data_IF_706384065923
#
_entry.id   IF_706384065923
#
_cell.length_a   1.000
_cell.length_b   1.000
_cell.length_c   1.000
_cell.angle_alpha   90.00
_cell.angle_beta   90.00
_cell.angle_gamma   90.00
#
_symmetry.space_group_name_H-M   'P 1'
#
loop_
_entity.id
_entity.type
_entity.pdbx_description
1 polymer ?
#
# COMPACT_ATOMS: atom_id res chain seq x y z
N UNK A 1 -8.23 -2.19 31.66
CA UNK A 1 -8.14 -1.52 31.05
C UNK A 1 -8.44 -0.01 29.51
N UNK A 2 -8.07 0.69 29.27
CA UNK A 2 -8.61 1.55 28.94
C UNK A 2 -9.62 0.82 27.15
N UNK A 3 -8.67 -0.18 27.20
CA UNK A 3 -9.20 -0.74 25.63
C UNK A 3 -10.54 -1.16 26.03
N UNK A 4 -10.98 -2.12 27.15
CA UNK A 4 -11.99 -3.23 27.51
C UNK A 4 -13.13 -2.23 27.30
N UNK A 5 -12.77 -0.72 27.77
CA UNK A 5 -14.11 0.07 28.03
C UNK A 5 -14.24 0.72 26.65
N UNK A 6 -13.19 1.29 25.80
CA UNK A 6 -13.51 1.64 24.19
C UNK A 6 -14.87 0.33 23.53
N UNK A 7 -14.06 -0.84 23.53
CA UNK A 7 -14.77 -2.16 23.20
C UNK A 7 -16.09 -2.21 23.48
N UNK A 8 -16.45 -1.95 24.82
CA UNK A 8 -17.65 -2.46 25.82
C UNK A 8 -18.41 -1.04 25.24
N UNK A 9 -18.19 0.14 25.47
CA UNK A 9 -18.64 1.28 24.92
C UNK A 9 -19.37 1.25 23.51
N UNK A 10 -18.24 0.95 22.61
CA UNK A 10 -19.01 0.74 20.89
C UNK A 10 -19.43 -0.14 20.89
N UNK A 11 -19.87 -1.54 22.01
CA UNK A 11 -20.92 -2.62 21.47
C UNK A 11 -22.30 -2.49 22.03
N UNK A 12 -22.45 -1.26 23.13
CA UNK A 12 -23.72 -0.52 23.41
C UNK A 12 -23.93 0.46 22.52
N UNK A 13 -23.03 1.17 21.90
CA UNK A 13 -23.84 1.88 20.50
C UNK A 13 -23.93 1.30 19.14
N UNK A 14 -23.54 0.29 19.52
CA UNK A 14 -23.76 -0.54 17.82
C UNK A 14 -22.66 -0.13 17.27
N UNK A 15 -21.62 0.80 17.50
CA UNK A 15 -20.47 0.65 16.63
C UNK A 15 -19.52 0.01 16.68
N UNK A 16 -18.23 0.05 15.50
CA UNK A 16 -17.12 -1.47 15.33
C UNK A 16 -16.16 -0.32 15.57
N UNK A 17 -14.80 -1.30 16.27
CA UNK A 17 -13.68 -0.70 16.31
C UNK A 17 -12.59 -1.04 15.75
N UNK A 18 -12.07 -0.42 14.71
CA UNK A 18 -10.89 -1.39 14.24
C UNK A 18 -9.55 -1.21 14.61
N UNK A 19 -8.74 -2.18 15.16
CA UNK A 19 -7.59 -2.78 15.95
C UNK A 19 -6.36 -2.18 14.66
N UNK A 20 -5.64 -1.16 15.07
CA UNK A 20 -4.61 -0.93 14.43
C UNK A 20 -3.33 -1.96 14.99
N UNK A 21 -2.73 -2.33 14.14
CA UNK A 21 -2.14 -4.34 13.99
C UNK A 21 -0.71 -3.51 15.03
N UNK A 22 -0.50 -2.46 15.70
CA UNK A 22 0.60 -2.31 16.16
C UNK A 22 0.83 -1.08 17.69
N UNK A 23 1.71 -0.64 18.01
CA UNK A 23 1.98 -0.03 19.20
C UNK A 23 2.74 1.67 18.74
N UNK A 24 3.41 1.30 17.45
CA UNK A 24 3.79 2.14 17.05
C UNK A 24 3.72 1.98 15.28
N UNK A 25 4.88 3.36 14.95
CA UNK A 25 4.87 3.10 13.34
C UNK A 25 6.10 2.96 13.04
N UNK A 26 6.49 2.17 11.51
CA UNK A 26 5.24 1.26 10.99
C UNK A 26 4.92 -0.08 11.41
N UNK A 27 4.14 -0.46 10.88
CA UNK A 27 3.51 -1.83 11.26
C UNK A 27 4.62 -2.87 11.04
N UNK A 28 4.33 -3.95 12.08
CA UNK A 28 5.71 -5.23 12.01
C UNK A 28 6.54 -5.13 12.80
N UNK A 29 6.71 -4.55 13.60
CA UNK A 29 7.55 -4.00 14.63
C UNK A 29 7.24 -4.41 16.17
N UNK A 30 6.12 -4.89 16.73
CA UNK A 30 5.65 -5.23 17.34
C UNK A 30 6.62 -4.54 18.91
N UNK A 31 6.29 -2.60 18.62
CA UNK A 31 7.15 -1.83 19.12
C UNK A 31 8.11 -2.38 19.76
N UNK A 32 9.09 -2.70 18.69
CA UNK A 32 10.76 -3.21 18.21
C UNK A 32 10.51 -4.71 19.77
N UNK A 33 10.01 -5.36 19.90
CA UNK A 33 10.23 -6.40 20.63
C UNK A 33 10.46 -7.58 19.70
N UNK A 34 10.02 -8.29 18.52
CA UNK A 34 10.80 -8.85 17.87
C UNK A 34 11.85 -8.62 17.49
N UNK A 35 12.56 -7.24 17.59
CA UNK A 35 14.21 -7.20 17.63
C UNK A 35 15.23 -7.68 18.94
N UNK A 36 14.36 -6.70 19.45
CA UNK A 36 14.88 -7.18 20.89
C UNK A 36 15.27 -8.58 21.48
N UNK A 37 14.60 -9.86 20.65
CA UNK A 37 14.19 -11.22 21.68
C UNK A 37 14.87 -11.79 20.60
N UNK A 38 14.81 -11.45 18.96
CA UNK A 38 15.20 -11.95 18.28
C UNK A 38 16.15 -11.10 17.12
N UNK A 39 17.16 -10.63 17.70
CA UNK A 39 18.30 -9.80 16.71
C UNK A 39 18.34 -10.57 15.45
N UNK A 40 18.52 -11.49 15.47
CA UNK A 40 18.25 -12.74 14.14
C UNK A 40 17.60 -11.86 12.98
N UNK A 41 16.37 -12.04 13.02
CA UNK A 41 15.27 -11.45 12.18
C UNK A 41 15.29 -9.59 12.30
N UNK A 42 16.38 -9.26 12.49
CA UNK A 42 16.70 -7.65 12.06
C UNK A 42 16.37 -7.37 10.65
N UNK A 43 16.00 -6.20 9.87
CA UNK A 43 15.92 -6.08 8.67
C UNK A 43 17.38 -5.51 8.26
N UNK A 44 17.57 -6.75 6.93
CA UNK A 44 19.38 -6.74 6.05
C UNK A 44 19.10 -5.86 4.74
N UNK A 45 20.48 -5.23 4.36
CA UNK A 45 20.30 -4.70 3.23
C UNK A 45 21.37 -5.35 2.48
N UNK A 46 22.33 -5.86 1.41
CA UNK A 46 23.10 -5.81 0.88
C UNK A 46 23.86 -5.04 0.50
N UNK A 47 24.54 -4.15 1.22
CA UNK A 47 25.64 -2.73 0.93
C UNK A 47 26.59 -3.27 0.21
N UNK A 48 27.19 -2.04 -0.53
CA UNK A 48 28.35 -2.08 -1.72
C UNK A 48 28.76 -0.99 -1.00
N UNK A 49 30.49 -1.56 -0.29
CA UNK A 49 31.40 -0.38 -0.03
C UNK A 49 32.43 -0.75 -0.84
N UNK A 50 33.22 0.32 -1.70
CA UNK A 50 34.05 0.04 -2.57
C UNK A 50 33.70 -1.24 -3.86
N UNK A 51 34.64 -2.30 -3.73
CA UNK A 51 34.42 -3.66 -4.40
C UNK A 51 33.41 -4.78 -3.82
N UNK A 52 33.50 -4.16 -2.30
CA UNK A 52 32.84 -5.59 -1.21
C UNK A 52 31.52 -5.74 -1.07
N UNK A 53 31.00 -6.55 -1.22
CA UNK A 53 29.30 -6.72 -0.66
C UNK A 53 29.30 -7.22 0.34
N UNK A 54 28.31 -6.45 1.54
CA UNK A 54 28.79 -6.83 2.85
C UNK A 54 26.93 -6.79 3.78
N UNK A 55 26.74 -8.04 4.20
CA UNK A 55 25.17 -7.66 4.59
C UNK A 55 25.27 -6.94 5.83
N UNK A 56 24.34 -5.81 5.59
CA UNK A 56 24.46 -4.92 6.71
C UNK A 56 22.62 -5.22 7.37
N UNK A 57 22.82 -5.35 9.02
CA UNK A 57 21.68 -4.85 9.52
C UNK A 57 20.98 -3.52 9.49
N UNK A 58 19.75 -3.51 9.07
CA UNK A 58 18.83 -1.92 9.18
C UNK A 58 17.96 -2.29 10.57
N UNK A 59 17.96 -1.04 11.51
CA UNK A 59 17.36 -1.43 13.09
C UNK A 59 16.07 -1.36 12.61
N UNK A 60 15.18 -2.11 11.91
CA UNK A 60 13.74 -2.62 11.95
C UNK A 60 13.57 -4.63 11.56
N UNK A 61 12.35 -4.70 11.64
CA UNK A 61 12.30 -5.49 11.81
C UNK A 61 12.33 -6.30 9.73
N UNK A 62 12.61 -7.58 9.76
CA UNK A 62 12.78 -8.65 8.19
C UNK A 62 11.16 -8.23 8.22
N UNK A 63 10.67 -7.89 7.54
CA UNK A 63 9.66 -8.36 7.03
C UNK A 63 9.43 -9.06 5.64
N UNK A 64 10.82 -9.80 5.06
CA UNK A 64 10.80 -10.89 4.27
C UNK A 64 11.28 -12.26 4.80
N UNK A 65 11.42 -12.23 6.09
CA UNK A 65 11.38 -13.35 6.80
C UNK A 65 10.12 -13.93 7.46
N UNK A 66 9.65 -14.60 6.54
CA UNK A 66 7.46 -15.46 7.60
C UNK A 66 8.04 -15.48 8.88
N UNK A 67 8.98 -15.84 9.48
CA UNK A 67 9.31 -15.93 10.56
C UNK A 67 9.35 -14.79 11.86
N UNK A 68 9.37 -13.46 11.04
CA UNK A 68 8.76 -12.08 11.47
C UNK A 68 7.69 -12.32 12.11
N UNK A 69 6.82 -11.66 10.61
CA UNK A 69 5.75 -12.06 10.84
C UNK A 69 5.03 -12.56 11.91
N UNK A 70 5.25 -14.50 11.83
CA UNK A 70 4.77 -14.93 12.83
C UNK A 70 5.33 -14.87 14.03
N UNK A 71 5.90 -14.40 15.00
CA UNK A 71 6.16 -13.66 16.08
C UNK A 71 5.71 -12.21 16.06
N UNK A 72 5.30 -11.28 15.45
CA UNK A 72 4.32 -10.39 15.13
C UNK A 72 2.86 -10.88 15.71
N UNK A 73 2.17 -11.68 14.97
CA UNK A 73 1.29 -12.32 15.09
C UNK A 73 1.49 -12.86 16.58
N UNK A 74 1.90 -13.84 17.33
CA UNK A 74 1.63 -14.18 18.25
C UNK A 74 1.89 -13.04 19.85
N UNK A 75 3.25 -11.69 19.58
CA UNK A 75 3.38 -10.97 20.43
C UNK A 75 2.54 -9.93 20.16
N UNK A 76 1.14 -9.30 19.26
CA UNK A 76 0.46 -8.76 19.13
C UNK A 76 -0.84 -9.00 19.02
N UNK A 77 -0.80 -9.63 17.74
CA UNK A 77 -2.68 -9.76 17.47
C UNK A 77 -2.64 -11.04 18.17
N UNK A 78 -2.36 -12.14 18.74
CA UNK A 78 -3.20 -13.08 19.21
C UNK A 78 -3.11 -12.54 20.50
N UNK A 79 -2.36 -11.51 21.15
CA UNK A 79 -2.60 -10.63 22.42
C UNK A 79 -3.82 -9.86 22.56
N UNK A 80 -4.03 -9.20 21.16
CA UNK A 80 -5.17 -8.51 21.30
C UNK A 80 -6.65 -9.65 21.04
N UNK A 81 -6.17 -10.57 20.64
CA UNK A 81 -7.18 -11.63 20.24
C UNK A 81 -7.61 -12.09 22.25
N UNK A 82 -6.58 -12.72 22.52
CA UNK A 82 -6.78 -13.16 24.26
C UNK A 82 -6.90 -11.81 25.11
N UNK A 83 -7.12 -10.67 24.51
CA UNK A 83 -7.39 -9.62 25.96
C UNK A 83 -8.52 -9.21 25.36
N UNK A 84 -9.01 -9.06 24.11
CA UNK A 84 -10.84 -9.09 23.38
C UNK A 84 -11.42 -9.88 24.13
N UNK A 85 -11.58 -11.47 23.56
CA UNK A 85 -12.06 -12.30 24.05
C UNK A 85 -13.38 -12.08 22.95
N UNK A 86 -14.52 -12.84 23.40
CA UNK A 86 -15.56 -12.78 22.23
C UNK A 86 -15.94 -11.49 21.30
N UNK A 87 -15.50 -10.64 21.25
CA UNK A 87 -15.87 -9.37 21.12
C UNK A 87 -14.59 -9.07 19.24
N UNK A 88 -13.77 -9.96 19.85
CA UNK A 88 -12.85 -10.30 18.36
C UNK A 88 -13.45 -11.03 17.43
N UNK A 89 -13.51 -10.49 15.86
CA UNK A 89 -14.78 -10.76 15.05
C UNK A 89 -16.31 -9.98 15.08
N UNK A 90 -16.54 -9.41 15.97
CA UNK A 90 -18.03 -9.06 16.05
C UNK A 90 -17.70 -7.52 16.35
N UNK A 91 -17.20 -7.12 17.43
CA UNK A 91 -17.12 -5.20 17.83
C UNK A 91 -15.59 -4.55 17.00
N UNK A 92 -15.04 -5.70 17.27
CA UNK A 92 -13.89 -5.54 16.77
C UNK A 92 -13.24 -6.27 14.74
N UNK A 93 -14.05 -6.04 14.16
CA UNK A 93 -14.41 -6.85 13.00
C UNK A 93 -12.92 -6.68 12.27
N UNK A 94 -12.12 -5.87 12.00
CA UNK A 94 -10.92 -6.18 11.54
C UNK A 94 -9.85 -5.40 12.30
N UNK A 95 -8.60 -6.10 11.13
CA UNK A 95 -6.84 -4.74 11.29
C UNK A 95 -6.99 -4.34 10.50
N UNK A 96 -5.90 -3.06 11.05
CA UNK A 96 -5.28 -1.93 10.23
C UNK A 96 -3.95 -1.95 10.29
N UNK A 97 -3.20 -2.04 9.09
CA UNK A 97 -1.51 -2.24 8.78
C UNK A 97 -1.76 -0.82 8.32
N UNK A 98 -0.48 -0.62 8.47
CA UNK A 98 0.12 1.16 8.36
C UNK A 98 1.61 1.10 7.66
N UNK A 99 1.70 1.62 6.54
CA UNK A 99 3.06 1.66 6.01
C UNK A 99 4.44 0.67 6.35
N UNK A 100 4.15 -0.57 6.79
CA UNK A 100 5.19 -1.60 6.98
C UNK A 100 6.16 -1.69 6.03
N UNK A 101 7.52 -1.42 6.03
CA UNK A 101 8.47 -0.97 5.38
C UNK A 101 9.81 -2.43 5.21
N UNK A 102 10.11 -2.56 3.90
CA UNK A 102 11.33 -2.87 3.59
C UNK A 102 12.62 -2.00 3.12
N UNK A 103 13.58 -2.37 3.41
CA UNK A 103 14.66 -1.37 3.84
C UNK A 103 15.31 -1.54 2.19
N UNK A 104 16.13 -0.78 1.76
CA UNK A 104 16.79 -0.77 0.29
C UNK A 104 16.78 -0.56 -0.61
N UNK A 105 16.97 -0.60 -1.85
CA UNK A 105 16.70 -0.21 -3.48
C UNK A 105 17.38 -0.58 -4.66
N UNK A 106 16.79 -1.63 -5.16
CA UNK A 106 17.25 -2.21 -6.91
C UNK A 106 17.91 -0.90 -7.69
N UNK A 107 19.17 -0.84 -7.43
CA UNK A 107 19.70 -0.04 -8.54
C UNK A 107 20.19 1.28 -7.42
N UNK A 108 20.36 0.92 -6.12
CA UNK A 108 21.09 1.69 -5.00
C UNK A 108 22.48 1.18 -4.69
N UNK A 109 22.79 1.86 -3.36
CA UNK A 109 23.76 1.23 -2.51
C UNK A 109 23.57 0.14 -1.46
N UNK A 110 22.51 0.24 -1.27
CA UNK A 110 21.65 -1.18 -0.57
C UNK A 110 20.77 -1.64 -1.40
N UNK A 111 20.96 -2.97 -1.15
CA UNK A 111 20.12 -3.59 -1.70
C UNK A 111 18.88 -4.41 -0.69
N UNK A 112 17.32 -4.64 -0.48
CA UNK A 112 16.51 -5.27 0.16
C UNK A 112 17.09 -6.76 0.08
N UNK A 113 17.31 -7.18 1.42
CA UNK A 113 17.99 -8.73 1.55
C UNK A 113 17.09 -9.61 2.73
N UNK A 114 17.10 -10.88 2.61
CA UNK A 114 16.81 -11.61 3.88
C UNK A 114 17.63 -12.89 4.00
N UNK A 115 18.34 -13.40 4.44
CA UNK A 115 19.10 -14.70 4.53
C UNK A 115 18.80 -15.79 3.50
N UNK A 116 17.72 -16.32 2.78
CA UNK A 116 17.29 -17.17 2.23
C UNK A 116 17.28 -16.70 1.04
N UNK A 117 17.63 -15.34 0.92
CA UNK A 117 17.07 -14.49 -0.72
C UNK A 117 18.30 -15.11 -1.91
N UNK A 118 18.81 -15.55 -1.90
CA UNK A 118 19.57 -16.33 -2.83
C UNK A 118 19.05 -17.85 -3.09
N UNK A 119 19.22 -18.79 -2.39
CA UNK A 119 17.97 -19.85 -2.75
C UNK A 119 16.77 -19.73 -2.98
N UNK A 120 16.01 -18.62 -2.31
CA UNK A 120 14.47 -18.39 -3.08
C UNK A 120 14.69 -18.07 -5.17
N UNK A 121 15.82 -17.29 -4.78
CA UNK A 121 15.99 -16.38 -6.18
C UNK A 121 16.62 -17.58 -7.10
N UNK A 122 16.97 -18.53 -7.08
CA UNK A 122 17.36 -19.25 -7.63
C UNK A 122 16.47 -20.62 -7.39
N UNK A 123 15.54 -20.67 -6.99
CA UNK A 123 14.16 -21.76 -7.37
C UNK A 123 13.40 -21.07 -8.00
N UNK A 124 13.42 -19.75 -7.94
CA UNK A 124 11.79 -18.67 -8.42
C UNK A 124 12.74 -18.52 -9.98
N UNK A 125 13.78 -17.76 -10.04
CA UNK A 125 14.13 -17.86 -11.49
C UNK A 125 15.06 -18.50 -12.31
N UNK A 126 15.44 -19.97 -11.63
CA UNK A 126 16.32 -20.99 -12.65
C UNK A 126 17.76 -21.02 -12.47
N UNK A 127 17.98 -19.56 -12.03
CA UNK A 127 19.47 -19.39 -12.32
C UNK A 127 19.83 -18.80 -11.08
N UNK A 128 21.49 -18.87 -10.70
CA UNK A 128 22.26 -18.09 -9.41
C UNK A 128 22.62 -16.98 -9.21
N UNK A 129 22.11 -16.03 -8.71
CA UNK A 129 22.25 -14.64 -7.99
C UNK A 129 23.76 -14.64 -8.13
N UNK A 130 24.69 -15.45 -7.40
CA UNK A 130 26.13 -14.50 -6.97
C UNK A 130 26.45 -14.42 -8.07
N UNK A 131 26.04 -14.76 -9.33
CA UNK A 131 26.94 -14.10 -10.92
C UNK A 131 26.77 -12.61 -11.06
N UNK A 132 25.68 -12.33 -10.97
CA UNK A 132 25.19 -11.15 -11.13
C UNK A 132 24.68 -10.10 -9.92
N UNK A 133 25.21 -10.23 -8.77
CA UNK A 133 25.01 -9.37 -7.68
C UNK A 133 25.90 -8.03 -7.86
N UNK A 134 26.72 -7.94 -8.66
CA UNK A 134 27.16 -6.33 -9.14
C UNK A 134 25.95 -5.80 -9.71
N UNK A 135 25.58 -6.48 -10.73
CA UNK A 135 24.50 -5.69 -11.18
C UNK A 135 23.49 -5.47 -10.36
N UNK A 136 23.05 -5.30 -9.62
CA UNK A 136 21.89 -5.02 -8.32
C UNK A 136 22.06 -3.70 -8.39
N UNK A 137 23.55 -2.81 -8.30
CA UNK A 137 23.86 -2.04 -7.66
C UNK A 137 24.27 -0.64 -8.87
N UNK A 138 23.79 0.17 -8.37
CA UNK A 138 23.57 1.75 -9.09
C UNK A 138 24.92 2.13 -10.03
N UNK A 139 26.08 1.52 -9.32
CA UNK A 139 27.79 1.51 -10.10
C UNK A 139 27.98 1.08 -11.02
N UNK A 140 27.35 -0.08 -11.20
CA UNK A 140 27.29 -1.31 -12.37
C UNK A 140 26.53 -0.27 -13.47
N UNK A 141 27.61 -0.22 -14.53
CA UNK A 141 27.73 0.16 -15.94
C UNK A 141 26.94 -0.17 -16.27
N UNK A 142 25.89 0.53 -17.40
CA UNK A 142 24.89 0.40 -18.22
C UNK A 142 25.81 0.29 -19.58
N UNK A 143 26.16 -0.70 -20.11
CA UNK A 143 26.56 -0.54 -21.64
C UNK A 143 25.47 -1.16 -22.90
N UNK A 144 25.28 -0.82 -24.01
CA UNK A 144 25.04 -1.62 -25.15
C UNK A 144 24.78 -2.97 -25.14
N UNK A 145 25.97 -3.76 -24.71
CA UNK A 145 26.15 -4.93 -24.47
C UNK A 145 25.53 -5.83 -23.41
N UNK A 146 25.26 -5.28 -22.31
CA UNK A 146 25.34 -5.93 -20.92
C UNK A 146 23.84 -5.17 -20.53
N UNK A 147 22.98 -4.46 -20.90
CA UNK A 147 22.00 -3.60 -21.26
C UNK A 147 20.61 -4.30 -20.83
N UNK A 148 20.12 -5.65 -21.41
CA UNK A 148 19.39 -6.60 -21.23
C UNK A 148 19.79 -7.93 -20.02
N UNK A 149 20.75 -7.69 -20.02
CA UNK A 149 20.94 -8.56 -18.99
C UNK A 149 21.04 -8.13 -17.53
N UNK A 150 21.34 -6.69 -17.50
CA UNK A 150 21.78 -5.91 -16.06
C UNK A 150 19.76 -5.75 -16.28
N UNK A 151 18.95 -4.99 -16.88
CA UNK A 151 17.37 -5.19 -16.72
C UNK A 151 17.25 -5.97 -15.92
N UNK A 152 17.04 -7.22 -16.95
CA UNK A 152 16.17 -8.39 -16.83
C UNK A 152 16.54 -9.13 -15.13
N UNK A 153 17.98 -8.76 -14.67
CA UNK A 153 18.20 -9.13 -13.03
C UNK A 153 17.69 -8.31 -12.04
N UNK A 154 17.46 -7.04 -12.69
CA UNK A 154 17.50 -6.07 -11.88
C UNK A 154 15.95 -6.07 -11.44
N UNK A 155 14.57 -6.77 -12.26
CA UNK A 155 13.34 -7.26 -12.77
C UNK A 155 13.42 -8.29 -11.90
N UNK A 156 14.08 -9.49 -11.95
CA UNK A 156 14.07 -10.54 -11.64
C UNK A 156 14.13 -10.52 -9.99
N UNK A 157 15.46 -10.04 -9.71
CA UNK A 157 15.30 -9.83 -8.13
C UNK A 157 14.39 -8.95 -7.20
N UNK A 158 14.32 -7.84 -8.26
CA UNK A 158 12.56 -7.00 -7.59
C UNK A 158 11.26 -7.79 -7.31
N UNK A 159 11.06 -8.94 -8.49
CA UNK A 159 9.87 -9.69 -9.17
C UNK A 159 10.36 -10.81 -7.13
N UNK A 160 11.51 -11.14 -6.81
CA UNK A 160 11.16 -12.11 -5.52
C UNK A 160 11.39 -11.57 -4.26
N UNK A 161 11.89 -10.52 -4.03
CA UNK A 161 11.81 -9.89 -2.96
C UNK A 161 10.74 -9.08 -2.49
N UNK A 162 10.02 -8.67 -3.78
CA UNK A 162 8.03 -8.20 -3.13
C UNK A 162 7.81 -9.42 -3.14
N UNK A 163 7.72 -10.45 -4.00
CA UNK A 163 7.15 -11.77 -3.70
C UNK A 163 7.50 -12.44 -2.24
N UNK A 164 8.25 -12.15 -1.87
CA UNK A 164 8.74 -12.31 -0.86
C UNK A 164 7.62 -11.70 0.57
N UNK A 165 7.91 -10.48 0.54
CA UNK A 165 7.30 -9.10 1.04
C UNK A 165 5.72 -9.31 1.20
N UNK A 166 5.44 -9.66 -0.36
CA UNK A 166 3.69 -10.13 0.08
C UNK A 166 3.44 -11.00 0.54
N UNK A 167 4.20 -12.15 0.52
CA UNK A 167 3.81 -13.24 0.82
C UNK A 167 4.18 -13.43 2.85
N UNK A 168 5.23 -13.00 2.98
CA UNK A 168 5.71 -13.18 4.30
C UNK A 168 5.27 -12.36 5.15
N UNK A 169 4.73 -11.17 4.93
CA UNK A 169 3.72 -10.06 5.96
C UNK A 169 2.89 -9.83 5.36
N UNK A 170 2.33 -9.79 4.31
CA UNK A 170 0.53 -9.85 4.15
C UNK A 170 -0.21 -10.77 4.07
N UNK A 171 0.46 -11.81 3.31
CA UNK A 171 -0.31 -12.93 3.23
C UNK A 171 -0.50 -13.77 4.46
N UNK A 172 0.78 -13.80 5.10
CA UNK A 172 0.04 -14.41 6.79
C UNK A 172 -0.33 -13.35 7.61
N UNK A 173 -0.46 -12.12 7.99
CA UNK A 173 -1.98 -11.66 8.09
C UNK A 173 -3.29 -11.85 7.75
N UNK A 174 -3.46 -11.64 6.63
CA UNK A 174 -4.41 -12.05 5.50
C UNK A 174 -4.70 -13.57 6.15
N UNK A 175 -4.27 -14.77 5.92
CA UNK A 175 -4.40 -15.94 6.77
C UNK A 175 -4.97 -15.79 7.89
N UNK A 176 -3.96 -15.39 8.79
CA UNK A 176 -4.08 -15.15 10.20
C UNK A 176 -5.53 -14.34 10.35
N UNK A 177 -6.20 -13.61 9.83
CA UNK A 177 -7.19 -12.76 9.67
C UNK A 177 -8.28 -13.71 9.08
N UNK A 178 -8.68 -14.50 8.52
CA UNK A 178 -9.53 -15.28 7.97
C UNK A 178 -9.50 -16.11 8.88
N UNK A 179 -8.48 -16.73 9.45
CA UNK A 179 -8.96 -17.66 10.28
C UNK A 179 -9.53 -17.16 11.76
N UNK A 180 -9.71 -16.08 11.92
CA UNK A 180 -10.04 -15.32 13.14
C UNK A 180 -11.47 -14.41 12.65
N UNK A 181 -12.49 -14.63 11.64
CA UNK A 181 -12.35 -14.05 10.84
C UNK A 181 -12.96 -12.35 11.31
N UNK A 182 -11.88 -12.09 10.74
CA UNK A 182 -11.37 -10.55 10.52
C UNK A 182 -11.13 -10.00 9.13
N UNK A 183 -11.50 -8.86 9.30
CA UNK A 183 -11.28 -8.00 7.99
C UNK A 183 -9.78 -7.55 7.75
N UNK A 184 -8.61 -7.82 7.09
CA UNK A 184 -7.79 -7.16 6.75
C UNK A 184 -7.42 -6.11 6.30
N UNK A 185 -7.18 -4.66 6.54
CA UNK A 185 -7.08 -3.44 5.79
C UNK A 185 -5.89 -2.65 6.02
N UNK A 186 -6.18 -2.05 5.31
CA UNK A 186 -4.52 -1.30 5.59
C UNK A 186 -4.11 -0.11 3.98
N UNK A 187 -3.25 0.33 4.16
CA UNK A 187 -2.20 0.94 2.98
C UNK A 187 -1.02 0.74 3.25
N UNK A 188 -0.21 1.22 2.33
CA UNK A 188 1.66 1.04 2.15
C UNK A 188 2.21 2.75 1.92
N UNK A 189 3.14 3.08 2.46
CA UNK A 189 3.94 4.32 2.01
C UNK A 189 4.47 4.35 0.64
N UNK A 190 4.07 5.71 0.21
CA UNK A 190 4.61 6.22 -0.90
C UNK A 190 3.03 5.84 -2.12
N UNK A 191 2.13 5.66 -2.15
CA UNK A 191 1.09 5.32 -2.90
C UNK A 191 0.83 6.75 -4.03
N UNK A 192 1.46 7.70 -3.20
CA UNK A 192 1.10 8.99 -4.08
C UNK A 192 2.05 9.28 -5.62
N UNK A 193 2.63 8.25 -5.59
CA UNK A 193 3.58 8.49 -6.86
C UNK A 193 3.66 7.01 -6.80
N UNK A 194 3.88 6.71 -8.98
CA UNK A 194 4.33 5.08 -8.93
C UNK A 194 5.96 5.00 -8.93
N UNK A 195 6.78 5.61 -8.67
CA UNK A 195 8.27 6.15 -8.20
C UNK A 195 8.55 5.93 -6.89
N UNK A 196 7.51 6.25 -5.92
CA UNK A 196 7.11 6.27 -4.64
C UNK A 196 7.16 4.62 -4.62
N UNK A 197 6.16 3.97 -5.48
CA UNK A 197 5.96 2.46 -5.48
C UNK A 197 6.95 1.56 -5.15
N UNK A 198 7.96 2.00 -6.62
CA UNK A 198 9.57 1.16 -6.49
C UNK A 198 10.50 1.07 -5.28
N UNK A 199 10.45 2.19 -4.58
CA UNK A 199 11.39 2.83 -3.58
C UNK A 199 10.78 2.51 -1.95
N UNK A 200 9.69 2.32 -1.68
CA UNK A 200 9.06 2.03 -0.36
C UNK A 200 8.43 0.53 -0.44
N UNK A 201 7.42 -0.10 -1.60
CA UNK A 201 6.41 -0.74 -1.72
C UNK A 201 7.06 -2.37 -2.16
N UNK A 202 7.77 -1.60 -3.72
CA UNK A 202 8.16 -2.62 -4.89
C UNK A 202 7.09 -2.62 -5.79
N UNK A 203 5.88 -2.91 -5.24
CA UNK A 203 4.12 -3.04 -6.25
C UNK A 203 3.26 -3.28 -5.88
N UNK A 204 2.16 -1.71 -5.99
CA UNK A 204 1.05 -1.61 -5.30
C UNK A 204 0.23 -3.21 -5.53
N UNK A 205 0.17 -3.29 -6.63
CA UNK A 205 -1.52 -4.55 -6.59
C UNK A 205 -0.67 -6.11 -5.73
N UNK A 206 0.55 -6.26 -5.83
CA UNK A 206 1.02 -7.24 -5.60
C UNK A 206 0.58 -7.63 -4.14
N UNK A 207 0.67 -6.57 -3.26
CA UNK A 207 0.89 -6.99 -2.10
C UNK A 207 -0.98 -6.35 -1.78
N UNK A 208 -1.66 -5.20 -2.06
CA UNK A 208 -3.05 -5.15 -2.43
C UNK A 208 -3.62 -6.72 -2.17
N UNK A 209 -3.42 -7.07 -2.89
CA UNK A 209 -4.45 -8.30 -3.05
C UNK A 209 -4.62 -9.43 -2.16
N UNK A 210 -3.59 -8.93 -0.97
CA UNK A 210 -3.64 -9.66 0.49
C UNK A 210 -4.49 -8.79 1.31
N UNK A 211 -4.88 -7.65 0.97
CA UNK A 211 -5.67 -6.70 1.66
C UNK A 211 -6.99 -7.03 1.30
N UNK A 212 -8.22 -7.22 2.37
CA UNK A 212 -9.30 -7.17 1.98
C UNK A 212 -10.26 -6.12 1.47
N UNK A 213 -9.47 -4.88 2.45
CA UNK A 213 -10.08 -3.22 2.05
C UNK A 213 -8.70 -2.46 1.82
N UNK A 214 -8.30 -3.17 0.29
CA UNK A 214 -7.13 -1.89 -0.51
C UNK A 214 -6.97 -0.42 0.06
N UNK A 215 -6.00 -0.08 0.57
CA UNK A 215 -6.01 1.84 0.95
C UNK A 215 -4.90 2.09 0.18
N UNK A 216 -4.73 3.31 0.49
CA UNK A 216 -4.12 4.36 0.11
C UNK A 216 -4.14 5.94 1.57
N UNK A 217 -2.96 6.80 1.06
CA UNK A 217 -2.92 7.38 2.34
C UNK A 217 -3.02 9.17 1.42
N UNK A 218 -4.16 9.57 1.96
CA UNK A 218 -4.79 11.50 2.22
C UNK A 218 -4.17 12.02 2.79
N UNK A 219 -3.17 11.87 3.27
CA UNK A 219 -2.73 12.65 4.78
C UNK A 219 -2.12 13.74 4.34
N UNK A 220 -1.34 14.26 3.90
CA UNK A 220 -0.18 15.20 3.34
C UNK A 220 -0.48 16.50 2.70
N UNK A 221 -1.64 17.25 2.76
CA UNK A 221 -1.96 17.91 1.41
C UNK A 221 -1.91 17.44 -0.04
N UNK A 222 -1.61 15.81 -0.02
CA UNK A 222 -1.19 15.63 -1.88
C UNK A 222 -2.37 15.89 -2.38
N UNK A 223 -3.65 16.02 -1.79
CA UNK A 223 -4.35 16.28 -2.44
C UNK A 223 -5.24 17.70 -2.21
N UNK A 224 -5.37 18.93 -2.67
CA UNK A 224 -5.48 19.98 -2.40
C UNK A 224 -6.11 21.02 -3.51
N UNK A 225 -7.55 21.97 -2.66
CA UNK A 225 -8.10 23.20 -4.02
C UNK A 225 -6.64 23.29 -4.64
N UNK A 226 -6.78 23.79 -5.97
CA UNK A 226 -6.05 25.28 -6.58
C UNK A 226 -4.24 24.35 -6.62
N UNK A 227 -4.02 23.25 -6.69
CA UNK A 227 -2.91 22.53 -7.02
C UNK A 227 -3.25 21.30 -8.41
N UNK A 228 -1.56 21.37 -8.41
CA UNK A 228 -2.08 19.99 -9.86
C UNK A 228 -2.11 19.03 -8.47
N UNK A 229 -3.42 18.26 -8.99
CA UNK A 229 -3.76 16.82 -8.11
C UNK A 229 -3.41 15.83 -8.48
N UNK A 230 -2.89 14.61 -8.18
CA UNK A 230 -2.53 13.78 -8.86
C UNK A 230 -3.83 12.49 -8.30
N UNK A 231 -3.84 11.27 -9.50
CA UNK A 231 -4.69 10.35 -9.32
C UNK A 231 -4.74 9.27 -8.71
N UNK A 232 -3.58 9.01 -8.04
CA UNK A 232 -3.17 7.66 -6.76
C UNK A 232 -4.06 7.24 -5.96
N UNK A 233 -5.67 7.53 -5.92
CA UNK A 233 -6.70 7.18 -4.88
C UNK A 233 -6.98 5.83 -6.31
N UNK A 234 -7.00 6.16 -7.32
CA UNK A 234 -7.24 5.15 -8.43
C UNK A 234 -6.26 3.59 -8.06
N UNK A 235 -5.42 4.09 -7.21
CA UNK A 235 -4.41 2.22 -7.06
C UNK A 235 -5.45 1.95 -5.84
N UNK A 236 -5.98 1.93 -5.55
CA UNK A 236 -6.82 1.34 -3.98
C UNK A 236 -7.88 0.91 -4.53
N UNK A 237 -8.93 1.53 -5.70
CA UNK A 237 -10.20 1.46 -6.52
C UNK A 237 -9.60 -0.04 -7.34
N UNK A 238 -8.40 -0.07 -7.89
CA UNK A 238 -8.42 -0.47 -9.02
C UNK A 238 -7.77 -1.71 -8.55
N UNK A 239 -7.26 -1.85 -7.33
CA UNK A 239 -7.14 -2.98 -6.53
C UNK A 239 -7.85 -4.15 -6.12
N UNK A 240 -9.21 -3.10 -5.44
CA UNK A 240 -10.52 -3.86 -5.13
C UNK A 240 -10.79 -4.27 -6.25
N UNK A 241 -11.51 -3.79 -7.49
CA UNK A 241 -12.20 -3.84 -8.59
C UNK A 241 -11.34 -5.20 -9.58
N UNK A 242 -9.97 -5.25 -9.90
CA UNK A 242 -8.99 -6.34 -9.84
C UNK A 242 -9.17 -7.71 -8.77
N UNK A 243 -9.86 -7.66 -7.58
CA UNK A 243 -9.86 -8.60 -6.74
C UNK A 243 -11.44 -9.03 -6.04
N UNK A 244 -12.19 -8.31 -6.95
CA UNK A 244 -13.80 -8.21 -6.65
C UNK A 244 -14.01 -7.98 -5.31
N UNK A 245 -13.21 -7.17 -4.74
CA UNK A 245 -13.43 -6.15 -3.16
C UNK A 245 -14.46 -5.12 -3.07
N UNK A 246 -15.15 -5.04 -1.95
CA UNK A 246 -16.45 -4.43 -1.98
C UNK A 246 -15.63 -2.78 -2.39
N UNK A 247 -15.02 -2.63 -1.37
CA UNK A 247 -14.13 -1.36 -0.57
C UNK A 247 -12.96 -1.27 -1.51
N UNK A 248 -12.40 0.32 -1.35
CA UNK A 248 -11.17 0.93 -0.94
C UNK A 248 -11.06 1.89 -0.42
N UNK A 249 -10.43 1.79 0.62
CA UNK A 249 -9.76 2.67 1.77
C UNK A 249 -8.77 3.95 0.91
N UNK A 250 -9.66 5.31 1.62
CA UNK A 250 -8.43 6.31 2.40
C UNK A 250 -8.09 6.90 3.46
N UNK A 251 -7.17 6.41 4.24
CA UNK A 251 -6.59 7.58 5.55
C UNK A 251 -6.74 8.91 4.94
N UNK A 252 -7.06 10.04 5.81
CA UNK A 252 -7.42 11.20 4.97
C UNK A 252 -7.61 12.14 6.20
N UNK A 253 -7.20 13.43 5.95
CA UNK A 253 -6.86 14.42 6.61
C UNK A 253 -5.75 14.51 7.64
N UNK A 254 -4.94 13.86 8.01
CA UNK A 254 -3.64 13.57 9.26
C UNK A 254 -3.42 14.91 9.11
N UNK A 255 -2.45 15.14 8.55
CA UNK A 255 -1.58 16.57 7.92
C UNK A 255 -1.93 17.76 7.65
N UNK A 256 -3.23 17.97 7.51
CA UNK A 256 -3.98 18.99 6.78
C UNK A 256 -3.98 20.62 7.76
N UNK A 257 -3.31 20.53 9.13
CA UNK A 257 -3.50 21.42 9.97
C UNK A 257 -4.97 21.67 10.11
N UNK A 258 -5.03 22.99 11.57
CA UNK A 258 -5.81 23.60 12.20
C UNK A 258 -6.80 24.42 11.45
N UNK A 259 -6.39 25.14 10.24
CA UNK A 259 -7.02 25.66 9.58
C UNK A 259 -8.04 25.07 8.00
N UNK A 260 -8.04 23.50 8.05
CA UNK A 260 -8.82 22.94 7.38
C UNK A 260 -10.36 23.14 7.44
N UNK A 261 -10.63 23.98 6.91
CA UNK A 261 -12.32 24.09 6.77
C UNK A 261 -13.01 22.72 5.92
N UNK A 262 -14.31 22.92 6.36
CA UNK A 262 -15.25 21.63 5.90
C UNK A 262 -15.64 21.92 4.26
N UNK A 263 -15.13 22.82 3.73
CA UNK A 263 -15.03 22.81 2.46
C UNK A 263 -14.66 22.89 1.19
N UNK A 264 -13.22 22.84 1.90
CA UNK A 264 -11.65 21.86 1.48
C UNK A 264 -12.30 20.53 1.92
N UNK A 265 -12.51 20.02 3.14
CA UNK A 265 -12.57 18.69 3.74
C UNK A 265 -13.59 18.24 2.34
N UNK A 266 -14.60 18.37 1.86
CA UNK A 266 -15.71 18.18 1.02
C UNK A 266 -15.42 18.08 -0.24
N UNK A 267 -14.56 18.80 -0.85
CA UNK A 267 -13.35 19.05 -1.75
C UNK A 267 -12.56 17.64 -2.12
N UNK A 268 -11.64 18.09 -1.22
CA UNK A 268 -10.43 16.61 -1.04
C UNK A 268 -11.39 15.53 -1.17
N UNK A 269 -12.61 15.09 -0.69
CA UNK A 269 -13.12 14.05 -0.44
C UNK A 269 -13.51 13.31 -1.76
N UNK A 270 -14.30 14.75 -2.05
CA UNK A 270 -14.98 14.43 -3.45
C UNK A 270 -14.14 13.87 -4.81
N UNK A 271 -13.17 14.44 -4.78
CA UNK A 271 -11.78 14.40 -5.65
C UNK A 271 -11.30 12.77 -5.30
N UNK A 272 -11.30 12.41 -4.22
CA UNK A 272 -11.06 10.69 -3.93
C UNK A 272 -12.63 9.79 -4.38
N UNK A 273 -13.35 10.58 -3.87
CA UNK A 273 -15.19 9.59 -4.47
C UNK A 273 -14.59 9.60 -5.58
N UNK A 274 -14.64 10.31 -6.82
CA UNK A 274 -14.95 10.08 -8.10
C UNK A 274 -13.58 9.65 -8.80
N UNK A 275 -12.61 9.17 -7.88
CA UNK A 275 -11.67 7.95 -8.19
C UNK A 275 -11.93 6.63 -7.35
N UNK A 276 -13.02 6.12 -7.11
CA UNK A 276 -13.27 5.19 -6.66
C UNK A 276 -13.31 4.86 -5.12
N UNK A 277 -12.60 5.87 -4.24
CA UNK A 277 -12.36 5.47 -2.91
C UNK A 277 -13.80 5.64 -2.22
N UNK A 278 -14.33 4.37 -1.04
CA UNK A 278 -15.73 4.38 -1.27
C UNK A 278 -15.59 3.84 0.73
N UNK A 279 -14.58 4.22 1.20
CA UNK A 279 -14.55 4.03 2.58
C UNK A 279 -13.33 4.86 3.00
N UNK A 280 -13.85 5.68 4.25
CA UNK A 280 -12.35 6.76 4.33
C UNK A 280 -12.16 6.49 6.22
N UNK A 281 -10.82 6.48 6.48
CA UNK A 281 -10.79 6.36 7.87
C UNK A 281 -10.20 7.94 7.63
N UNK A 282 -11.08 8.88 8.99
CA UNK A 282 -10.41 10.05 8.97
C UNK A 282 -9.63 10.52 9.96
N UNK A 283 -8.59 11.11 9.92
CA UNK A 283 -8.02 11.52 11.10
C UNK A 283 -7.33 13.21 10.75
N UNK A 284 -7.05 13.00 12.13
CA UNK A 284 -6.72 12.58 13.64
C UNK A 284 -8.05 13.29 14.30
N UNK A 285 -8.31 12.13 15.22
CA UNK A 285 -9.36 12.95 16.75
C UNK A 285 -8.32 12.75 17.37
N UNK A 286 -7.80 13.54 17.64
CA UNK A 286 -6.99 13.80 19.41
C UNK A 286 -8.17 14.23 20.30
N UNK A 287 -7.99 12.54 21.08
CA UNK A 287 -8.30 12.77 22.60
C UNK A 287 -8.16 14.60 23.59
N UNK A 288 -6.66 14.95 23.60
CA UNK A 288 -6.23 15.61 24.29
C UNK A 288 -5.50 16.71 23.45
N UNK A 289 -5.31 18.02 23.59
CA UNK A 289 -4.79 18.99 23.41
C UNK A 289 -3.74 19.72 24.08
N UNK A 290 -3.13 18.71 24.89
CA UNK A 290 -2.56 19.56 26.14
C UNK A 290 -1.12 19.27 25.70
N UNK A 291 -0.12 20.01 26.04
CA UNK A 291 1.30 20.28 25.87
C UNK A 291 1.49 20.35 24.33
N UNK A 292 2.58 19.56 23.91
CA UNK A 292 2.61 19.59 22.84
C UNK A 292 1.85 19.27 21.49
N UNK A 293 0.36 18.90 21.49
CA UNK A 293 -0.80 18.68 20.88
C UNK A 293 -1.07 19.99 20.47
N UNK A 294 -1.09 21.26 21.39
CA UNK A 294 -1.31 22.77 20.99
C UNK A 294 -0.97 23.17 19.16
N UNK A 295 0.87 22.58 19.22
CA UNK A 295 1.41 22.99 18.32
C UNK A 295 1.61 21.31 17.43
N UNK A 296 0.83 20.81 16.79
CA UNK A 296 1.10 20.18 16.11
C UNK A 296 0.57 20.15 14.48
N UNK A 297 0.75 19.61 13.59
CA UNK A 297 1.52 19.80 12.05
C UNK A 297 -0.62 18.90 11.91
N UNK A 298 -0.88 18.41 12.93
CA UNK A 298 -2.44 17.33 12.55
C UNK A 298 -3.56 18.22 12.08
N UNK A 299 -4.05 17.54 11.41
CA UNK A 299 -5.86 18.15 12.63
C UNK A 299 -6.53 17.74 13.24
N UNK A 300 -7.47 18.85 13.62
CA UNK A 300 -7.86 18.21 15.07
C UNK A 300 -9.41 18.07 14.80
N UNK A 301 -10.19 17.48 14.87
CA UNK A 301 -11.23 16.88 14.10
C UNK A 301 -12.68 16.74 15.15
N UNK A 302 -11.65 16.63 16.76
CA UNK A 302 -11.97 16.03 18.05
C UNK A 302 -13.21 17.35 18.42
N UNK A 303 -13.87 17.19 20.03
CA UNK A 303 -14.52 18.16 20.73
C UNK A 303 -13.96 19.24 20.89
N UNK A 304 -12.82 19.82 21.27
CA UNK A 304 -11.87 20.72 21.34
C UNK A 304 -11.52 21.97 20.38
N UNK A 305 -12.49 21.21 18.86
CA UNK A 305 -12.81 22.21 17.49
C UNK A 305 -13.73 22.94 17.02
N UNK A 306 -13.76 24.31 17.27
CA UNK A 306 -14.41 24.84 17.42
C UNK A 306 -15.90 24.48 16.29
N UNK A 307 -15.33 23.66 15.19
CA UNK A 307 -16.36 23.08 14.03
C UNK A 307 -16.97 21.58 14.68
N UNK A 308 -16.98 21.25 15.70
CA UNK A 308 -16.75 19.41 16.29
C UNK A 308 -18.60 20.06 16.17
N UNK A 309 -19.50 21.32 16.69
CA UNK A 309 -20.90 20.79 16.68
C UNK A 309 -21.63 20.98 15.13
N UNK A 310 -20.85 20.73 14.42
CA UNK A 310 -21.25 21.18 12.62
C UNK A 310 -20.86 19.62 11.77
N UNK A 311 -19.52 18.98 12.69
CA UNK A 311 -19.21 17.98 12.27
C UNK A 311 -20.35 16.28 11.74
N UNK A 312 -21.34 16.46 12.48
CA UNK A 312 -22.12 15.93 12.35
C UNK A 312 -22.62 15.35 10.22
N UNK A 313 -22.44 16.74 10.62
CA UNK A 313 -23.02 17.33 8.89
C UNK A 313 -22.29 16.93 7.65
N UNK A 314 -20.56 16.81 7.90
CA UNK A 314 -20.26 16.48 7.26
C UNK A 314 -19.62 14.78 7.12
N UNK A 315 -20.16 14.46 8.54
CA UNK A 315 -20.11 12.78 9.02
C UNK A 315 -21.34 12.04 7.72
N UNK A 316 -22.22 12.98 8.00
CA UNK A 316 -23.42 12.64 7.30
C UNK A 316 -23.25 12.20 5.62
N UNK A 317 -22.42 13.28 5.33
CA UNK A 317 -22.07 13.25 3.57
C UNK A 317 -21.44 12.17 3.55
N UNK A 318 -20.31 12.21 4.07
CA UNK A 318 -19.80 11.11 3.79
C UNK A 318 -19.76 10.00 4.30
N UNK A 319 -21.32 9.54 4.97
CA UNK A 319 -21.58 8.30 5.05
C UNK A 319 -22.57 7.91 4.11
N UNK A 320 -23.45 8.59 3.25
CA UNK A 320 -24.22 8.67 2.35
C UNK A 320 -23.13 8.74 1.17
N UNK A 321 -21.89 9.39 0.51
CA UNK A 321 -21.72 9.31 -0.49
C UNK A 321 -21.29 7.63 -0.27
N UNK A 322 -20.37 7.35 1.10
CA UNK A 322 -19.70 5.94 0.94
C UNK A 322 -20.73 4.96 0.84
N UNK A 323 -21.58 5.01 1.22
CA UNK A 323 -23.20 3.99 0.85
C UNK A 323 -23.18 3.70 -0.57
N UNK A 324 -23.68 4.67 -1.58
CA UNK A 324 -23.75 4.80 -2.92
C UNK A 324 -22.90 4.21 -3.25
N UNK A 325 -21.55 4.95 -3.29
CA UNK A 325 -20.24 4.07 -4.17
C UNK A 325 -19.90 2.75 -3.34
N UNK A 326 -20.03 2.03 -2.31
CA UNK A 326 -19.92 0.73 -2.04
C UNK A 326 -20.86 -0.29 -2.82
N UNK A 327 -21.97 0.31 -3.33
CA UNK A 327 -23.10 -0.02 -3.92
C UNK A 327 -22.67 -0.96 -5.57
N UNK A 328 -23.28 -1.71 -6.22
CA UNK A 328 -23.00 -2.64 -7.54
C UNK A 328 -21.98 -2.82 -8.01
N UNK A 329 -21.90 -2.48 -9.06
CA UNK A 329 -20.57 -2.88 -9.34
C UNK A 329 -20.05 -1.63 -10.21
N UNK A 330 -18.69 -1.34 -10.53
CA UNK A 330 -18.18 -0.28 -11.45
C UNK A 330 -18.25 -0.92 -12.92
N UNK A 331 -18.71 0.08 -13.81
CA UNK A 331 -18.68 0.04 -14.63
C UNK A 331 -17.38 0.85 -15.78
N UNK A 332 -16.20 0.59 -15.88
CA UNK A 332 -15.80 0.71 -16.09
C UNK A 332 -14.67 -0.04 -17.30
N UNK A 333 -14.55 0.76 -18.46
CA UNK A 333 -14.17 -0.34 -20.22
C UNK A 333 -12.66 -0.18 -20.48
N UNK A 334 -11.74 0.76 -19.42
CA UNK A 334 -10.58 1.47 -20.15
C UNK A 334 -9.63 0.54 -18.68
N UNK A 335 -8.48 -0.39 -19.28
CA UNK A 335 -7.50 -0.34 -18.06
C UNK A 335 -6.28 0.50 -18.69
N UNK A 336 -5.48 1.15 -17.73
CA UNK A 336 -4.35 1.77 -17.93
C UNK A 336 -3.19 0.63 -17.32
N UNK A 337 -2.54 0.17 -17.88
CA UNK A 337 -1.30 -0.89 -17.45
C UNK A 337 -0.32 0.01 -16.73
N UNK A 338 -0.56 -0.57 -15.18
CA UNK A 338 0.71 -0.17 -14.62
C UNK A 338 2.00 -0.76 -15.03
N UNK A 339 3.04 0.00 -14.92
CA UNK A 339 4.40 -0.33 -16.04
C UNK A 339 5.48 -0.21 -14.88
N UNK A 340 5.17 -0.57 -13.70
CA UNK A 340 6.32 -1.07 -12.23
C UNK A 340 7.92 -1.26 -12.68
N UNK A 341 8.01 -2.57 -13.60
CA UNK A 341 9.26 -3.25 -13.99
C UNK A 341 10.01 -2.32 -14.64
N UNK A 342 9.57 -1.06 -15.64
CA UNK A 342 9.95 -0.06 -16.36
C UNK A 342 11.16 0.54 -15.00
N UNK A 343 10.26 0.62 -14.11
CA UNK A 343 11.17 1.79 -12.66
C UNK A 343 12.37 0.98 -11.97
N UNK A 344 12.16 -0.41 -12.14
CA UNK A 344 13.00 -1.50 -11.54
C UNK A 344 14.29 -1.60 -11.50
N UNK A 345 14.58 -0.91 -13.46
CA UNK A 345 15.22 -0.75 -13.73
C UNK A 345 16.36 0.35 -13.09
N UNK A 346 16.06 1.16 -12.58
CA UNK A 346 17.12 2.36 -11.51
C UNK A 346 17.66 3.18 -12.54
N UNK A 347 17.33 3.68 -13.63
CA UNK A 347 17.50 4.85 -14.26
C UNK A 347 17.12 6.14 -13.62
N UNK A 348 17.80 7.31 -14.48
CA UNK A 348 17.08 8.88 -14.88
C UNK A 348 15.64 9.21 -14.76
N UNK A 349 15.65 8.26 -15.62
CA UNK A 349 13.93 8.50 -16.29
C UNK A 349 12.73 7.98 -15.25
N UNK A 350 13.15 7.45 -14.27
CA UNK A 350 11.56 6.74 -13.14
C UNK A 350 10.43 8.05 -13.17
N UNK A 351 10.75 9.32 -13.54
CA UNK A 351 9.94 10.82 -13.65
C UNK A 351 9.77 10.51 -15.09
N UNK A 352 10.09 10.29 -16.04
CA UNK A 352 9.83 9.99 -16.79
C UNK A 352 8.16 8.78 -17.44
N UNK A 353 8.81 7.53 -16.98
CA UNK A 353 7.67 6.51 -16.91
C UNK A 353 6.11 7.34 -16.30
N UNK A 354 6.48 7.93 -14.49
CA UNK A 354 5.17 8.39 -13.84
C UNK A 354 5.03 9.79 -14.45
N UNK A 355 5.88 10.43 -15.42
CA UNK A 355 4.96 11.70 -16.23
C UNK A 355 3.96 10.98 -17.56
N UNK A 356 4.91 9.96 -18.00
CA UNK A 356 3.84 8.94 -18.96
C UNK A 356 2.28 8.70 -18.64
N UNK A 357 2.20 8.45 -17.19
CA UNK A 357 1.36 7.45 -16.35
C UNK A 357 0.38 8.22 -16.29
N UNK A 358 0.71 9.74 -15.42
CA UNK A 358 -0.05 10.75 -15.38
C UNK A 358 -0.72 11.19 -16.45
N UNK A 359 0.31 11.73 -17.12
CA UNK A 359 -0.52 12.40 -18.42
C UNK A 359 -1.17 11.62 -18.94
N UNK A 360 -1.39 10.65 -18.96
CA UNK A 360 -2.90 9.72 -19.81
C UNK A 360 -3.75 9.43 -18.68
N UNK A 361 -3.72 9.40 -17.39
CA UNK A 361 -4.32 9.11 -16.33
C UNK A 361 -5.49 10.62 -16.37
N UNK A 362 -4.52 11.48 -16.58
CA UNK A 362 -5.05 13.05 -16.50
C UNK A 362 -5.95 13.01 -18.00
N UNK A 363 -5.55 12.87 -18.77
CA UNK A 363 -6.60 12.97 -19.89
C UNK A 363 -7.83 12.10 -20.17
N UNK A 364 -7.77 10.89 -19.69
CA UNK A 364 -9.00 9.70 -19.51
C UNK A 364 -9.31 10.79 -18.51
N UNK A 365 -9.15 10.90 -17.44
CA UNK A 365 -10.40 11.87 -16.92
C UNK A 365 -10.74 12.99 -16.26
N UNK A 366 -10.20 13.76 -17.51
CA UNK A 366 -10.69 15.54 -18.05
C UNK A 366 -11.28 15.26 -19.31
N UNK A 367 -11.36 13.89 -19.72
CA UNK A 367 -12.50 13.56 -20.68
C UNK A 367 -13.32 13.29 -20.56
N UNK A 368 -13.78 12.78 -18.97
CA UNK A 368 -14.55 12.00 -18.13
C UNK A 368 -14.64 10.44 -18.95
N UNK A 369 -13.43 9.79 -19.38
CA UNK A 369 -12.97 8.24 -19.38
C UNK A 369 -12.68 7.95 -18.21
N UNK A 370 -13.85 7.16 -17.72
CA UNK A 370 -13.03 6.37 -16.47
C UNK A 370 -11.88 5.12 -16.54
N UNK A 371 -10.84 4.81 -15.63
CA UNK A 371 -10.09 3.91 -15.89
C UNK A 371 -9.74 2.81 -15.10
N UNK A 372 -9.45 1.31 -14.80
CA UNK A 372 -8.63 0.84 -13.65
C UNK A 372 -7.41 0.69 -14.58
N UNK A 373 -6.59 1.24 -13.15
CA UNK A 373 -4.75 0.45 -13.46
C UNK A 373 -4.86 -1.08 -13.66
N UNK A 374 -3.91 -1.58 -14.48
CA UNK A 374 -3.79 -3.45 -14.47
C UNK A 374 -2.02 -3.45 -15.04
N UNK A 375 -2.04 -4.43 -13.70
CA UNK A 375 -0.48 -5.01 -13.54
C UNK A 375 -0.58 -6.32 -14.72
N UNK A 376 0.75 -6.85 -14.74
CA UNK A 376 0.28 -8.29 -15.68
C UNK A 376 0.13 -9.64 -14.68
N UNK A 377 0.01 -9.71 -13.64
CA UNK A 377 -0.88 -10.76 -12.49
C UNK A 377 -2.03 -10.75 -13.19
N UNK A 378 -3.00 -9.47 -12.86
CA UNK A 378 -4.05 -9.97 -13.75
C UNK A 378 -4.48 -9.79 -15.21
N UNK A 379 -3.44 -9.65 -16.10
CA UNK A 379 -3.58 -9.61 -17.60
C UNK A 379 -3.53 -10.95 -17.56
N UNK A 380 -2.70 -11.89 -17.14
CA UNK A 380 -2.48 -12.93 -17.23
C UNK A 380 -3.80 -14.00 -16.72
N UNK A 381 -4.39 -13.69 -16.08
CA UNK A 381 -5.88 -14.25 -15.22
C UNK A 381 -6.79 -13.62 -16.07
N UNK A 382 -6.75 -12.60 -16.87
CA UNK A 382 -7.76 -12.19 -17.39
C UNK A 382 -8.23 -13.35 -18.52
N UNK A 383 -9.48 -13.15 -18.77
CA UNK A 383 -10.58 -14.60 -19.78
C UNK A 383 -10.74 -13.16 -20.79
N UNK A 384 -11.04 -13.38 -21.99
CA UNK A 384 -11.23 -13.24 -23.22
C UNK A 384 -12.56 -13.69 -23.36
N UNK A 385 -13.67 -12.44 -23.70
CA UNK A 385 -15.06 -12.74 -23.84
C UNK A 385 -15.77 -11.81 -25.02
N UNK A 386 -16.41 -12.34 -25.83
CA UNK A 386 -16.87 -11.90 -27.14
C UNK A 386 -16.64 -10.01 -27.27
N UNK A 387 -14.56 -10.26 -27.44
CA UNK A 387 -13.73 -8.73 -27.68
C UNK A 387 -13.48 -8.15 -26.32
N UNK A 388 -14.01 -8.19 -25.53
CA UNK A 388 -14.24 -7.34 -24.18
C UNK A 388 -12.96 -8.59 -23.19
N UNK A 389 -11.72 -8.27 -22.75
CA UNK A 389 -11.05 -8.21 -21.63
C UNK A 389 -11.88 -8.35 -20.38
N UNK A 390 -11.96 -9.59 -19.37
CA UNK A 390 -12.59 -10.05 -18.09
C UNK A 390 -11.76 -10.02 -17.06
N UNK A 391 -11.36 -9.59 -16.08
CA UNK A 391 -10.83 -9.09 -14.95
C UNK A 391 -11.70 -8.84 -13.65
N UNK A 392 -12.02 -9.99 -12.39
CA UNK A 392 -12.33 -8.87 -11.35
C UNK A 392 -14.16 -8.93 -11.82
N UNK A 393 -13.76 -7.67 -11.03
CA UNK A 393 -15.23 -6.83 -12.11
C UNK A 393 -15.29 -5.97 -13.15
N UNK A 394 -14.33 -6.03 -13.70
CA UNK A 394 -14.15 -5.28 -15.10
C UNK A 394 -14.26 -5.81 -15.84
N UNK A 395 -14.75 -5.06 -17.16
CA UNK A 395 -15.23 -5.73 -18.68
C UNK A 395 -14.47 -4.75 -19.63
N UNK A 396 -13.40 -4.82 -19.79
CA UNK A 396 -12.45 -3.75 -20.80
C UNK A 396 -12.66 -4.24 -22.09
N UNK A 397 -13.26 -2.73 -22.72
CA UNK A 397 -13.12 -2.72 -24.07
C UNK A 397 -11.16 -2.40 -24.67
N UNK A 398 -10.78 -2.06 -23.83
CA UNK A 398 -9.06 -1.74 -24.76
C UNK A 398 -8.39 -1.57 -22.98
N UNK A 399 -7.28 -1.85 -23.46
CA UNK A 399 -5.98 -1.49 -22.32
C UNK A 399 -5.12 -0.56 -23.09
N UNK A 400 -4.95 0.49 -22.54
CA UNK A 400 -3.69 1.81 -22.78
C UNK A 400 -2.40 1.28 -22.16
N UNK A 401 -1.36 1.39 -23.08
CA UNK A 401 0.00 1.21 -22.60
C UNK A 401 0.83 2.26 -22.54
N UNK A 402 1.11 3.03 -21.25
CA UNK A 402 2.22 4.39 -21.30
C UNK A 402 3.33 3.73 -21.92
N UNK A 403 3.81 4.68 -23.04
CA UNK A 403 5.42 5.07 -23.22
C UNK A 403 6.27 4.26 -21.81
N UNK A 404 6.84 3.23 -21.69
CA UNK A 404 7.47 2.30 -20.53
C UNK A 404 8.76 1.44 -22.19
N UNK A 405 10.08 1.10 -21.41
CA UNK A 405 11.49 0.50 -21.68
C UNK A 405 11.03 -0.65 -21.47
N UNK A 406 10.40 -1.44 -20.74
CA UNK A 406 10.58 -2.92 -20.80
C UNK A 406 8.53 -2.76 -19.99
N UNK A 407 8.07 -4.22 -20.78
CA UNK A 407 6.71 -4.77 -20.87
C UNK A 407 6.91 -6.44 -20.64
N UNK A 408 6.25 -6.88 -19.56
CA UNK A 408 6.36 -8.63 -19.71
C UNK A 408 5.60 -8.81 -20.70
N UNK A 409 5.80 -10.31 -20.82
CA UNK A 409 5.45 -10.91 -22.38
C UNK A 409 3.69 -10.79 -22.10
N UNK A 410 3.30 -11.09 -20.53
CA UNK A 410 1.63 -10.32 -20.93
C UNK A 410 0.98 -9.95 -21.36
N UNK A 411 1.48 -8.34 -21.78
CA UNK A 411 0.88 -7.37 -22.22
C UNK A 411 0.98 -7.82 -24.14
N UNK A 412 1.92 -8.73 -24.76
CA UNK A 412 2.11 -8.82 -26.33
C UNK A 412 1.06 -10.42 -25.94
#
# INVERSE_FOLDING_TARGET
>A
APFHYTVKEAKQRGMKVWLYDEGGWPSGQAGGLIVRQHPELKGKVLFKEGNEYTIREWGRTDLLNPRATELFLKLVHEKYKEYVGDEFGKTIPGIFTDEPKVHGLVASDSIPWTDNIEQIFEKDKGYKLKAYLPMLFNSYPLTSSNYAEVIKIRIDFSDVWISLFAKSYFGKIHHWCQANNLIFEGHFSGEDSISNHRKFLGHYFKLARHLDIPGIDVIWRQIFPGQINKNFPKFASSAANLSKKRYSLSESYAVYGWGLTFAEMKWILNYQLVRGINKFGLMAFNYSTDGSGRISTQSHMFFKNPKWPYFKYFSEYVANSCKIMSQGKPEIKIGLYYPIESLWIGNKRDKEVEHNLEKISNILLSQHYDFNYIDDEAIKKAVINRGKLKIGYLSLDAIIVPEAKVFKKAIY
#
